data_IF_031309984967
#
_entry.id   IF_031309984967
#
_cell.length_a   1.000
_cell.length_b   1.000
_cell.length_c   1.000
_cell.angle_alpha   90.00
_cell.angle_beta   90.00
_cell.angle_gamma   90.00
#
_symmetry.space_group_name_H-M   'P 1'
#
loop_
_entity.id
_entity.type
_entity.pdbx_description
1 polymer ?
#
# COMPACT_ATOMS: atom_id res chain seq x y z
N UNK A 1 24.52 -14.16 -5.82
CA UNK A 1 24.23 -14.03 -5.40
C UNK A 1 23.41 -13.38 -5.04
N UNK A 2 22.82 -12.60 -4.90
CA UNK A 2 22.27 -11.51 -4.51
C UNK A 2 21.64 -11.61 -3.30
N UNK A 3 22.52 -10.71 -2.77
CA UNK A 3 21.62 -10.81 -1.67
C UNK A 3 20.58 -10.35 -1.52
N UNK A 4 19.89 -10.34 -0.67
CA UNK A 4 18.74 -10.12 -0.26
C UNK A 4 18.60 -8.90 0.46
N UNK A 5 18.50 -7.68 -0.25
CA UNK A 5 18.62 -6.88 0.34
C UNK A 5 17.41 -6.59 0.94
N UNK A 6 16.16 -6.86 0.37
CA UNK A 6 15.04 -6.95 0.99
C UNK A 6 14.63 -7.70 2.39
N UNK A 7 15.35 -8.63 3.01
CA UNK A 7 15.71 -9.31 3.83
C UNK A 7 15.87 -7.90 4.98
N UNK A 8 17.15 -6.97 4.22
CA UNK A 8 16.85 -5.80 5.82
C UNK A 8 16.43 -4.76 5.69
N UNK A 9 15.47 -4.73 5.00
CA UNK A 9 14.94 -3.37 5.29
C UNK A 9 13.36 -3.91 6.32
N UNK A 10 13.77 -2.88 7.26
CA UNK A 10 12.83 -3.04 8.21
C UNK A 10 11.20 -2.30 7.58
N UNK A 11 10.37 -3.18 8.28
CA UNK A 11 8.82 -3.38 7.24
C UNK A 11 8.08 -3.41 8.11
N UNK A 12 6.62 -2.94 8.16
CA UNK A 12 5.39 -3.16 8.78
C UNK A 12 4.14 -3.58 8.23
N UNK A 13 3.06 -4.11 8.21
CA UNK A 13 2.17 -4.09 7.45
C UNK A 13 0.84 -4.37 8.11
N UNK A 14 -0.05 -3.87 7.69
CA UNK A 14 -0.90 -3.21 8.34
C UNK A 14 -2.20 -3.71 7.07
N UNK A 15 -3.62 -4.64 7.93
CA UNK A 15 -4.47 -4.63 6.75
C UNK A 15 -5.22 -3.59 6.70
N UNK A 16 -6.12 -3.32 5.26
CA UNK A 16 -6.64 -2.78 5.13
C UNK A 16 -8.12 -3.23 3.96
N UNK A 17 -8.78 -2.25 4.04
CA UNK A 17 -9.86 -2.60 3.05
C UNK A 17 -10.32 -1.32 2.08
N UNK A 18 -10.42 -1.98 0.85
CA UNK A 18 -10.70 -0.63 -0.73
C UNK A 18 -11.84 0.24 0.08
N UNK A 19 -12.52 0.99 0.26
CA UNK A 19 -13.60 1.48 0.40
C UNK A 19 -13.89 2.21 -0.19
N UNK A 20 -13.58 2.64 -1.82
CA UNK A 20 -14.25 3.20 -2.68
C UNK A 20 -13.29 3.20 -3.69
N UNK A 21 -13.63 3.34 -4.91
CA UNK A 21 -12.84 3.24 -6.27
C UNK A 21 -13.60 4.57 -6.34
N UNK A 22 -12.45 5.83 -6.73
CA UNK A 22 -12.76 7.25 -7.20
C UNK A 22 -12.15 7.46 -8.54
N UNK A 23 -13.15 7.57 -9.24
CA UNK A 23 -12.88 7.79 -10.64
C UNK A 23 -12.72 9.12 -11.11
N UNK A 24 -11.86 9.36 -12.01
CA UNK A 24 -11.44 10.92 -12.46
C UNK A 24 -12.54 11.57 -12.92
N UNK A 25 -12.32 13.13 -12.90
CA UNK A 25 -13.08 14.16 -13.72
C UNK A 25 -12.81 13.75 -15.11
N UNK A 26 -10.92 14.02 -15.04
CA UNK A 26 -10.57 13.98 -16.28
C UNK A 26 -10.09 12.62 -16.81
N UNK A 27 -10.50 12.29 -17.97
CA UNK A 27 -10.29 10.54 -18.34
C UNK A 27 -8.74 10.65 -18.28
N UNK A 28 -8.03 11.21 -18.30
CA UNK A 28 -6.59 10.77 -18.75
C UNK A 28 -5.56 10.66 -17.42
N UNK A 29 -6.47 11.20 -16.68
CA UNK A 29 -6.16 10.41 -14.79
C UNK A 29 -6.30 9.30 -14.39
N UNK A 30 -5.49 8.61 -13.62
CA UNK A 30 -5.92 7.22 -13.46
C UNK A 30 -7.07 7.28 -12.67
N UNK A 31 -7.91 6.25 -11.89
CA UNK A 31 -8.63 5.94 -11.34
C UNK A 31 -7.88 6.01 -9.79
N UNK A 32 -8.50 5.81 -8.93
CA UNK A 32 -8.09 5.59 -7.71
C UNK A 32 -8.51 4.95 -6.70
N UNK A 33 -8.14 4.31 -6.14
CA UNK A 33 -8.69 3.54 -4.87
C UNK A 33 -8.39 4.37 -3.04
N UNK A 34 -9.17 4.50 -2.79
CA UNK A 34 -8.84 4.70 -0.95
C UNK A 34 -9.29 3.68 -0.39
N UNK A 35 -8.12 3.59 0.20
CA UNK A 35 -8.11 2.64 1.19
C UNK A 35 -8.27 2.74 3.00
N UNK A 36 -9.00 2.10 3.56
CA UNK A 36 -9.15 2.37 4.78
C UNK A 36 -7.93 1.55 5.84
N UNK A 37 -6.92 1.76 6.47
CA UNK A 37 -5.93 0.78 7.06
C UNK A 37 -6.20 0.94 8.37
N UNK A 38 -6.37 -0.48 9.05
CA UNK A 38 -6.86 -0.83 10.49
C UNK A 38 -5.40 -1.08 10.99
N UNK A 39 -5.18 -0.59 12.59
CA UNK A 39 -4.39 -0.84 13.24
C UNK A 39 -4.15 0.63 13.09
N UNK A 40 -4.47 1.99 12.50
CA UNK A 40 -3.94 2.49 12.79
C UNK A 40 -4.41 3.19 14.20
N UNK A 41 -3.63 4.41 14.97
CA UNK A 41 -3.89 4.52 16.38
C UNK A 41 -5.47 5.65 16.20
N UNK A 42 -5.86 5.68 17.31
CA UNK A 42 -6.93 6.59 17.40
C UNK A 42 -7.75 6.66 16.01
N UNK A 43 -7.65 6.49 14.57
CA UNK A 43 -8.79 6.58 13.74
C UNK A 43 -8.31 5.89 12.85
N UNK A 44 -9.31 5.49 11.76
CA UNK A 44 -8.63 4.70 10.76
C UNK A 44 -8.40 5.43 9.54
N UNK A 45 -6.74 5.49 9.36
CA UNK A 45 -6.56 6.50 8.08
C UNK A 45 -7.00 6.38 6.83
N UNK A 46 -7.08 6.82 6.46
CA UNK A 46 -7.14 6.34 4.47
C UNK A 46 -6.36 6.72 3.85
N UNK A 47 -6.02 6.05 2.88
CA UNK A 47 -5.14 6.66 2.04
C UNK A 47 -5.78 6.85 0.95
N UNK A 48 -5.30 7.23 -0.78
CA UNK A 48 -5.69 6.96 -1.81
C UNK A 48 -4.85 6.91 -2.70
N UNK A 49 -4.45 5.43 -3.58
CA UNK A 49 -3.38 4.98 -4.28
C UNK A 49 -3.85 4.91 -5.68
N UNK A 50 -3.27 5.05 -6.93
CA UNK A 50 -3.83 4.87 -8.29
C UNK A 50 -3.55 3.43 -8.50
N UNK A 51 -5.28 3.32 -9.19
CA UNK A 51 -6.14 1.73 -8.99
C UNK A 51 -5.16 1.05 -9.74
N UNK A 52 -3.87 0.85 -10.09
CA UNK A 52 -3.42 0.05 -10.95
C UNK A 52 -2.16 -0.51 -10.04
N UNK A 53 -2.25 -2.07 -10.08
CA UNK A 53 -1.26 -2.94 -9.53
C UNK A 53 -0.25 -3.92 -10.92
N UNK A 54 0.44 -4.48 -10.85
CA UNK A 54 1.04 -5.30 -11.33
C UNK A 54 1.04 -7.21 -10.79
N UNK A 55 0.26 -7.91 -11.38
CA UNK A 55 1.14 -9.05 -11.28
C UNK A 55 1.89 -9.78 -11.58
N UNK A 56 2.10 -10.92 -11.39
CA UNK A 56 3.34 -11.64 -11.21
C UNK A 56 4.26 -11.74 -12.81
N UNK A 57 2.97 -11.75 -13.79
CA UNK A 57 3.13 -11.77 -14.80
C UNK A 57 3.49 -10.19 -15.83
N UNK A 58 3.19 -9.41 -14.99
CA UNK A 58 3.44 -7.74 -15.21
C UNK A 58 1.87 -7.30 -16.05
N UNK A 59 1.24 -7.70 -15.92
CA UNK A 59 -0.20 -7.16 -16.65
C UNK A 59 -0.83 -6.39 -15.24
N UNK A 60 -1.30 -5.70 -15.71
CA UNK A 60 -2.05 -4.63 -15.07
C UNK A 60 -3.27 -5.03 -14.46
N UNK A 61 -3.74 -4.76 -13.27
CA UNK A 61 -4.74 -5.12 -12.64
C UNK A 61 -5.17 -3.86 -11.76
N UNK A 62 -6.89 -4.12 -11.56
CA UNK A 62 -6.75 -3.24 -10.67
C UNK A 62 -8.12 -3.78 -9.25
N UNK A 63 -7.71 -2.77 -8.03
CA UNK A 63 -8.51 -3.23 -6.97
C UNK A 63 -10.02 -3.40 -7.40
N UNK A 64 -10.61 -4.27 -6.32
CA UNK A 64 -12.30 -3.96 -6.68
C UNK A 64 -12.99 -3.30 -5.04
N UNK A 65 -14.05 -2.98 -5.06
CA UNK A 65 -14.27 -2.15 -4.08
C UNK A 65 -14.55 -2.80 -2.97
N UNK A 66 -14.63 -2.98 -1.92
CA UNK A 66 -14.47 -4.11 -0.65
C UNK A 66 -13.55 -5.24 -0.26
N UNK A 67 -12.09 -4.64 -1.66
CA UNK A 67 -11.35 -6.34 -1.04
C UNK A 67 -10.69 -5.58 0.04
N UNK A 68 -10.42 -6.60 0.74
CA UNK A 68 -9.21 -6.60 1.39
C UNK A 68 -7.64 -6.33 1.26
N UNK A 69 -7.02 -5.66 1.46
CA UNK A 69 -5.51 -5.59 0.83
C UNK A 69 -4.57 -5.72 1.90
N UNK A 70 -3.35 -5.94 2.12
CA UNK A 70 -2.27 -5.25 3.07
C UNK A 70 -1.46 -4.16 2.91
N UNK A 71 -1.32 -3.57 3.37
CA UNK A 71 -0.78 -2.25 3.15
C UNK A 71 0.97 -2.36 3.46
N UNK A 72 1.86 -2.50 3.00
CA UNK A 72 3.49 -2.47 4.01
C UNK A 72 4.03 -1.22 3.40
N UNK A 73 4.78 -0.97 4.72
CA UNK A 73 5.52 0.21 4.48
C UNK A 73 6.79 -0.06 5.03
N UNK A 74 7.56 0.38 4.53
CA UNK A 74 9.27 -0.72 4.39
C UNK A 74 9.93 0.44 4.03
N UNK A 75 11.46 0.77 4.67
CA UNK A 75 12.48 1.90 4.56
C UNK A 75 13.67 0.94 4.55
N UNK A 76 14.82 1.91 3.77
CA UNK A 76 16.00 1.40 4.19
C UNK A 76 16.61 1.07 5.48
N UNK A 77 17.41 0.39 5.74
CA UNK A 77 17.57 0.39 7.04
C UNK A 77 18.66 1.47 7.29
N UNK A 78 19.50 2.08 6.73
CA UNK A 78 19.71 3.22 6.87
C UNK A 78 19.27 4.36 7.16
N UNK A 79 18.05 4.44 7.41
CA UNK A 79 17.00 5.45 7.12
C UNK A 79 15.86 5.28 8.27
N UNK A 80 16.32 4.26 9.05
CA UNK A 80 15.71 4.14 10.10
C UNK A 80 16.03 4.12 11.98
N UNK A 81 16.11 4.25 12.58
CA UNK A 81 16.84 3.91 13.89
C UNK A 81 16.31 3.44 15.03
N UNK A 82 17.11 2.56 15.72
CA UNK A 82 16.28 1.86 16.81
C UNK A 82 15.59 2.58 17.55
N UNK A 83 14.57 2.05 17.99
CA UNK A 83 13.55 2.46 18.44
C UNK A 83 14.07 1.85 20.26
N UNK A 84 13.94 3.18 21.14
CA UNK A 84 14.41 2.98 22.67
C UNK A 84 13.56 2.55 23.60
N UNK A 85 13.03 1.46 24.20
CA UNK A 85 11.87 0.61 24.51
C UNK A 85 12.34 0.76 26.13
#
# INVERSE_FOLDING_TARGET
MGLPEEKDKPSTTLPGTVEKIIKPIDPREPEKAQIAVEGAEDLYREIRIANTLKDKKGEKVALKEGAPVDVTIEADKKDTSKKAS
#
